data_IF_092396096978
#
_entry.id   IF_092396096978
#
_cell.length_a   1.000
_cell.length_b   1.000
_cell.length_c   1.000
_cell.angle_alpha   90.00
_cell.angle_beta   90.00
_cell.angle_gamma   90.00
#
_symmetry.space_group_name_H-M   'P 1'
#
loop_
_entity.id
_entity.type
_entity.pdbx_description
1 polymer ?
#
# COMPACT_ATOMS: atom_id res chain seq x y z
N UNK A 1 -9.33 12.87 -7.43
CA UNK A 1 -8.95 11.04 -7.32
C UNK A 1 -9.68 10.68 -6.82
N UNK A 2 -10.38 9.71 -7.03
CA UNK A 2 -11.52 8.66 -6.13
C UNK A 2 -11.10 7.82 -5.51
N UNK A 3 -11.54 6.78 -4.71
CA UNK A 3 -11.45 6.44 -3.27
C UNK A 3 -10.83 4.55 -4.38
N UNK A 4 -11.43 4.37 -5.79
CA UNK A 4 -11.18 3.44 -6.83
C UNK A 4 -9.39 3.87 -7.17
N UNK A 5 -9.12 5.08 -7.29
CA UNK A 5 -7.83 5.44 -8.22
C UNK A 5 -6.75 5.34 -6.83
N UNK A 6 -7.32 5.78 -5.69
CA UNK A 6 -6.10 5.49 -4.64
C UNK A 6 -5.71 3.77 -4.32
N UNK A 7 -6.52 3.19 -3.88
CA UNK A 7 -6.65 1.80 -3.93
C UNK A 7 -5.41 1.35 -4.99
N UNK A 8 -5.45 1.72 -6.15
CA UNK A 8 -4.53 1.58 -7.29
C UNK A 8 -3.52 2.37 -7.38
N UNK A 9 -3.15 3.49 -6.80
CA UNK A 9 -1.92 3.80 -6.21
C UNK A 9 -1.33 3.29 -5.01
N UNK A 10 -2.53 2.72 -4.45
CA UNK A 10 -1.38 2.13 -3.25
C UNK A 10 -1.35 0.65 -3.53
N UNK A 11 -1.81 0.03 -4.38
CA UNK A 11 -1.32 -1.16 -4.61
C UNK A 11 -0.31 -1.35 -5.40
N UNK A 12 0.13 -0.35 -6.29
CA UNK A 12 1.28 0.22 -7.13
C UNK A 12 2.57 0.19 -6.54
N UNK A 13 2.17 0.97 -4.94
CA UNK A 13 3.32 1.15 -4.39
C UNK A 13 3.83 0.12 -3.57
N UNK A 14 3.03 -0.50 -3.01
CA UNK A 14 3.15 -2.03 -2.10
C UNK A 14 3.84 -2.73 -2.74
N UNK A 15 3.32 -3.23 -4.33
CA UNK A 15 4.04 -4.02 -5.06
C UNK A 15 5.13 -3.21 -5.53
N UNK A 16 5.20 -2.17 -5.67
CA UNK A 16 7.16 -1.44 -5.75
C UNK A 16 7.85 -1.38 -4.75
N UNK A 17 7.58 -1.42 -3.39
CA UNK A 17 8.05 -1.57 -2.92
C UNK A 17 8.80 -3.07 -2.13
N UNK A 18 7.82 -3.95 -2.08
CA UNK A 18 7.39 -5.60 -1.98
C UNK A 18 9.06 -5.81 -2.85
N UNK A 19 8.84 -5.40 -4.58
CA UNK A 19 9.88 -5.94 -5.54
C UNK A 19 11.18 -5.23 -4.69
N UNK A 20 11.61 -4.32 -4.56
CA UNK A 20 12.86 -3.71 -4.00
C UNK A 20 13.32 -4.40 -3.11
N UNK A 21 12.51 -5.39 -1.74
CA UNK A 21 12.95 -5.11 -1.02
C UNK A 21 13.04 -6.97 -1.25
N UNK A 22 13.00 -7.23 -2.30
CA UNK A 22 12.82 -8.69 -3.09
C UNK A 22 12.16 -10.00 -1.82
N UNK A 23 10.85 -9.55 -1.78
CA UNK A 23 9.80 -10.44 -1.09
C UNK A 23 8.92 -10.92 -2.19
N UNK A 24 8.31 -12.06 -1.77
CA UNK A 24 7.36 -12.84 -2.57
C UNK A 24 5.86 -12.23 -1.67
N UNK A 25 4.91 -12.55 -2.97
CA UNK A 25 3.25 -11.75 -1.98
C UNK A 25 3.69 -13.17 -0.65
N UNK A 26 3.75 -14.54 -0.72
CA UNK A 26 3.96 -14.91 0.66
C UNK A 26 4.79 -14.57 2.01
N UNK A 27 5.84 -14.14 1.32
CA UNK A 27 6.62 -13.20 2.30
C UNK A 27 6.24 -12.18 3.24
N UNK A 28 5.10 -11.35 2.66
CA UNK A 28 4.60 -10.00 2.64
C UNK A 28 3.40 -10.56 3.93
N UNK A 29 3.02 -11.33 3.01
CA UNK A 29 1.71 -12.14 3.65
C UNK A 29 1.39 -12.60 5.29
N UNK A 30 3.03 -13.40 5.45
CA UNK A 30 3.38 -13.86 6.64
C UNK A 30 4.15 -12.88 7.29
N UNK A 31 4.21 -11.57 7.07
CA UNK A 31 4.85 -11.04 7.78
C UNK A 31 3.22 -9.83 8.43
N UNK A 32 2.30 -9.52 7.82
CA UNK A 32 1.29 -9.20 7.73
C UNK A 32 0.29 -9.70 8.48
N UNK A 33 0.68 -11.13 8.85
CA UNK A 33 -0.62 -12.41 9.36
C UNK A 33 -1.55 -12.35 8.46
N UNK A 34 -1.44 -12.35 6.75
CA UNK A 34 -2.42 -12.09 5.69
C UNK A 34 -2.52 -13.97 4.85
N UNK A 35 -3.74 -13.81 4.50
CA UNK A 35 -3.02 -14.58 3.38
C UNK A 35 -2.71 -14.06 2.10
N UNK A 36 -1.98 -14.98 1.39
CA UNK A 36 -1.26 -15.07 0.39
C UNK A 36 -2.32 -14.30 -0.90
N UNK A 37 -3.57 -14.90 -0.85
CA UNK A 37 -4.86 -14.28 -1.45
C UNK A 37 -4.96 -13.03 -1.30
N UNK A 38 -4.95 -12.46 0.20
CA UNK A 38 -4.95 -11.14 0.40
C UNK A 38 -3.87 -10.03 -0.05
N UNK A 39 -2.71 -10.15 0.30
CA UNK A 39 -1.81 -9.64 -0.88
C UNK A 39 -2.12 -9.53 -2.19
N UNK A 40 -2.32 -10.66 -2.67
CA UNK A 40 -2.80 -10.52 -4.25
C UNK A 40 -3.70 -9.67 -4.42
N UNK A 41 -4.87 -9.65 -4.09
CA UNK A 41 -5.98 -8.55 -4.03
C UNK A 41 -5.86 -7.55 -3.90
N UNK A 42 -4.97 -7.28 -3.11
CA UNK A 42 -4.17 -5.85 -2.67
C UNK A 42 -3.28 -5.30 -3.82
N UNK A 43 -2.52 -6.11 -4.43
CA UNK A 43 -1.45 -5.68 -5.44
C UNK A 43 -2.11 -5.74 -6.43
N UNK A 44 -3.77 -5.92 -7.04
CA UNK A 44 -4.22 -6.00 -8.00
C UNK A 44 -5.06 -4.71 -7.94
N UNK A 45 -5.21 -4.06 -6.86
CA UNK A 45 -6.10 -3.02 -6.76
C UNK A 45 -7.42 -3.07 -6.38
N UNK A 46 -7.81 -4.79 -6.25
CA UNK A 46 -9.05 -4.99 -6.10
C UNK A 46 -9.55 -4.88 -4.70
N UNK A 47 -9.26 -4.99 -3.28
CA UNK A 47 -9.13 -4.12 -2.33
C UNK A 47 -9.40 -2.71 -1.71
N UNK A 48 -10.10 -2.59 -1.04
CA UNK A 48 -10.09 -1.51 -0.33
C UNK A 48 -8.89 -1.72 1.00
N UNK A 49 -8.36 -0.36 0.92
CA UNK A 49 -7.14 -0.07 1.79
C UNK A 49 -7.79 0.73 3.08
N UNK A 50 -7.82 0.05 4.21
CA UNK A 50 -8.29 0.63 5.43
C UNK A 50 -7.11 1.98 6.06
N UNK A 51 -7.04 2.58 6.40
CA UNK A 51 -5.94 3.28 7.43
C UNK A 51 -5.57 2.07 8.25
N UNK A 52 -6.07 1.21 9.12
CA UNK A 52 -5.34 -0.06 9.87
C UNK A 52 -4.28 -0.77 8.87
N UNK A 53 -4.76 -1.10 7.65
CA UNK A 53 -4.27 -1.37 6.85
C UNK A 53 -2.83 -0.97 6.04
N UNK A 54 -3.08 0.37 5.52
CA UNK A 54 -2.18 1.51 5.17
C UNK A 54 -1.00 1.50 6.69
N UNK A 55 -1.40 1.46 7.86
CA UNK A 55 -0.47 0.96 9.12
C UNK A 55 0.89 0.43 9.06
N UNK A 56 0.02 -1.27 8.79
CA UNK A 56 0.79 -2.43 8.62
C UNK A 56 1.52 -2.37 7.71
N UNK A 57 0.85 -2.20 6.37
CA UNK A 57 2.09 -1.72 5.11
C UNK A 57 2.92 -0.87 4.99
N UNK A 58 3.15 -0.48 5.74
CA UNK A 58 4.37 0.88 5.92
C UNK A 58 4.87 0.09 6.79
N UNK A 59 4.73 -0.56 8.08
CA UNK A 59 5.48 -1.00 9.27
C UNK A 59 6.23 -2.53 8.31
N UNK A 60 5.70 -3.14 8.26
CA UNK A 60 6.16 -4.54 6.75
C UNK A 60 7.16 -3.98 5.73
N UNK A 61 6.70 -3.41 5.35
CA UNK A 61 7.74 -2.99 3.84
C UNK A 61 8.53 -1.18 3.84
N UNK A 62 8.71 -1.10 5.96
CA UNK A 62 10.19 -0.48 6.29
C UNK A 62 9.49 1.23 5.10
N UNK A 63 8.72 1.74 5.05
CA UNK A 63 8.37 3.28 4.30
C UNK A 63 7.00 3.63 5.12
N UNK A 64 7.11 4.96 4.86
CA UNK A 64 6.44 5.99 5.41
C UNK A 64 4.97 6.02 5.09
N UNK A 65 3.89 6.76 5.29
CA UNK A 65 2.76 6.99 4.82
C UNK A 65 2.90 7.58 3.56
N UNK A 66 3.63 9.09 3.21
CA UNK A 66 4.22 9.60 2.01
C UNK A 66 4.71 8.96 1.02
N UNK A 67 5.35 7.65 1.57
CA UNK A 67 6.00 6.93 0.34
C UNK A 67 5.01 5.62 -0.07
N UNK A 68 4.10 5.48 0.72
CA UNK A 68 2.73 4.84 0.16
C UNK A 68 1.69 5.50 -0.43
N UNK A 69 1.82 6.91 -0.38
CA UNK A 69 1.00 7.38 -1.06
C UNK A 69 1.81 8.26 -2.60
N UNK A 70 3.25 7.63 -2.77
CA UNK A 70 3.95 8.20 -4.14
C UNK A 70 2.79 8.56 -5.31
N UNK A 71 2.94 9.91 -5.61
CA UNK A 71 2.16 10.23 -7.07
C UNK A 71 0.82 10.87 -6.87
N UNK A 72 0.24 10.26 -5.74
CA UNK A 72 -1.08 11.23 -5.62
C UNK A 72 -0.67 12.81 -5.25
N UNK A 73 -2.24 13.22 -5.66
CA UNK A 73 -2.12 14.52 -5.96
C UNK A 73 -1.58 15.50 -4.93
N UNK A 74 -1.09 16.39 -4.79
CA UNK A 74 -0.95 17.57 -3.69
C UNK A 74 -2.74 18.01 -3.07
N UNK A 75 -3.07 18.18 -3.56
CA UNK A 75 -4.52 18.40 -2.71
C UNK A 75 -4.60 17.53 -1.81
N UNK A 76 -5.04 15.84 -1.98
CA UNK A 76 -5.11 15.12 -1.30
C UNK A 76 -4.08 15.01 -0.18
N UNK A 77 -2.41 15.10 -0.61
CA UNK A 77 -1.62 15.38 0.49
C UNK A 77 -1.76 16.21 1.63
N UNK A 78 -2.28 17.30 1.31
CA UNK A 78 -2.10 18.63 2.28
C UNK A 78 -3.28 18.64 3.35
N UNK A 79 -4.46 17.80 2.30
CA UNK A 79 -5.38 17.04 3.39
C UNK A 79 -5.49 15.80 4.33
N UNK A 80 -4.15 15.27 4.42
CA UNK A 80 -3.89 14.74 5.04
C UNK A 80 -2.45 15.11 6.17
N UNK A 81 -1.95 16.13 6.01
CA UNK A 81 -1.30 17.04 6.49
C UNK A 81 0.25 16.43 5.86
N UNK A 82 0.48 16.05 4.83
CA UNK A 82 1.69 15.27 3.93
C UNK A 82 2.40 16.14 2.99
N UNK A 83 1.70 17.32 3.14
CA UNK A 83 2.95 18.29 2.29
C UNK A 83 4.16 18.52 2.42
#
# INVERSE_FOLDING_TARGET
MTPDELDKLIAGNVRAARARHRMRQEDLADELDWTRSVVGSLEAGTRRVTLADAVALCGALKMNLRELLEGAPEDALRTLGLD
#
